data_IF_349492101632
#
_entry.id   IF_349492101632
#
_cell.length_a   1.000
_cell.length_b   1.000
_cell.length_c   1.000
_cell.angle_alpha   90.00
_cell.angle_beta   90.00
_cell.angle_gamma   90.00
#
_symmetry.space_group_name_H-M   'P 1'
#
loop_
_entity.id
_entity.type
_entity.pdbx_description
1 polymer ?
#
# COMPACT_ATOMS: atom_id res chain seq x y z
N UNK A 1 43.06 1.13 26.46
CA UNK A 1 41.89 1.00 27.05
C UNK A 1 40.97 1.20 25.53
N UNK A 2 39.87 0.45 25.18
CA UNK A 2 39.15 0.33 24.13
C UNK A 2 38.74 1.62 24.01
N UNK A 3 38.69 2.08 21.95
CA UNK A 3 37.95 3.16 21.66
C UNK A 3 37.10 2.12 21.09
N UNK A 4 35.48 2.56 21.36
CA UNK A 4 34.31 1.89 20.47
C UNK A 4 34.32 2.46 19.29
N UNK A 5 34.20 1.18 18.04
CA UNK A 5 33.76 1.57 16.79
C UNK A 5 32.19 1.90 16.35
N UNK A 6 31.62 3.44 15.85
CA UNK A 6 30.10 3.42 15.91
C UNK A 6 30.21 2.89 14.34
N UNK A 7 29.75 1.39 14.35
CA UNK A 7 29.29 1.09 12.84
C UNK A 7 27.38 0.97 13.35
N UNK A 8 26.78 2.18 13.29
CA UNK A 8 25.78 1.90 12.67
C UNK A 8 25.49 1.17 11.84
N UNK A 9 24.53 0.65 11.67
CA UNK A 9 23.67 -0.62 10.15
C UNK A 9 23.02 0.53 9.58
N UNK A 10 22.94 1.44 8.93
CA UNK A 10 22.10 2.27 7.97
C UNK A 10 21.75 1.28 7.09
N UNK A 11 20.12 0.54 7.25
CA UNK A 11 19.47 -0.30 6.80
C UNK A 11 19.00 0.31 5.14
N UNK A 12 19.70 -0.10 3.95
CA UNK A 12 19.64 0.72 2.87
C UNK A 12 17.58 -0.04 2.58
N UNK A 13 17.11 0.74 1.95
CA UNK A 13 15.83 0.66 1.51
C UNK A 13 15.80 -0.09 0.19
N UNK A 14 15.20 -0.90 -0.13
CA UNK A 14 15.51 -1.85 -1.36
C UNK A 14 14.91 -1.54 -3.01
N UNK A 15 14.28 -0.07 -2.81
CA UNK A 15 14.42 0.57 -3.86
C UNK A 15 15.44 1.55 -5.07
N UNK A 16 16.88 1.01 -5.20
CA UNK A 16 17.84 1.20 -6.20
C UNK A 16 18.02 0.64 -6.96
N UNK A 17 17.14 1.19 -8.41
CA UNK A 17 17.86 1.39 -9.52
C UNK A 17 19.61 1.13 -10.07
N UNK A 18 19.97 0.45 -11.19
CA UNK A 18 21.55 -0.27 -10.99
C UNK A 18 22.48 1.11 -9.93
N UNK A 19 22.50 0.83 -9.18
CA UNK A 19 23.79 2.12 -8.14
C UNK A 19 25.10 1.50 -8.94
N UNK A 20 25.01 2.84 -9.78
CA UNK A 20 26.61 2.66 -10.46
C UNK A 20 28.15 2.89 -9.53
N UNK A 21 27.91 1.94 -9.00
CA UNK A 21 29.09 1.76 -7.93
C UNK A 21 30.51 2.01 -8.90
N UNK A 22 31.28 2.46 -8.69
CA UNK A 22 32.96 3.18 -8.96
C UNK A 22 33.75 1.82 -8.15
N UNK A 23 33.61 1.09 -8.77
CA UNK A 23 34.86 -0.51 -8.52
C UNK A 23 36.32 0.44 -8.93
N UNK A 24 37.09 0.96 -8.03
CA UNK A 24 38.26 1.31 -8.29
C UNK A 24 39.19 0.04 -8.92
N UNK A 25 39.58 -0.13 -9.47
CA UNK A 25 40.00 -1.74 -9.76
C UNK A 25 41.51 -1.16 -9.75
N UNK A 26 42.21 -1.58 -8.38
CA UNK A 26 43.58 -1.74 -8.50
C UNK A 26 44.27 -2.91 -8.77
N UNK A 27 45.55 -2.90 -9.05
CA UNK A 27 46.41 -4.07 -9.19
C UNK A 27 46.10 -5.23 -8.38
N UNK A 28 46.22 -6.15 -8.60
CA UNK A 28 45.94 -7.72 -7.96
C UNK A 28 47.11 -8.23 -6.86
N UNK A 29 47.13 -7.71 -5.51
CA UNK A 29 47.81 -8.55 -4.52
C UNK A 29 47.92 -7.28 -3.16
N UNK A 30 47.76 -8.18 -2.10
CA UNK A 30 47.40 -7.73 -0.36
C UNK A 30 45.73 -7.59 -0.31
N UNK A 31 45.52 -8.17 0.68
CA UNK A 31 43.68 -7.98 1.31
C UNK A 31 43.04 -6.55 1.59
N UNK A 32 42.91 -6.06 0.28
CA UNK A 32 41.85 -4.62 0.94
C UNK A 32 40.58 -5.15 0.79
N UNK A 33 39.70 -5.02 1.94
CA UNK A 33 38.07 -5.10 1.67
C UNK A 33 37.86 -3.58 1.14
N UNK A 34 36.91 -3.59 -0.01
CA UNK A 34 36.27 -2.88 -0.72
C UNK A 34 36.11 -1.30 0.30
N UNK A 35 35.98 -0.36 -0.01
CA UNK A 35 35.65 0.45 1.05
C UNK A 35 34.86 1.22 -0.13
N UNK A 36 33.68 1.17 -0.07
CA UNK A 36 31.75 1.58 -0.92
C UNK A 36 32.07 2.62 -0.16
N UNK A 37 32.72 3.96 -0.45
CA UNK A 37 32.10 5.37 -0.32
C UNK A 37 30.81 6.08 -0.97
N UNK A 38 30.38 6.50 -0.09
CA UNK A 38 29.15 6.77 -1.14
C UNK A 38 29.29 8.44 -2.31
N UNK A 39 28.99 8.70 -3.07
CA UNK A 39 29.71 9.99 -3.80
C UNK A 39 28.47 11.06 -2.62
N UNK A 40 29.25 12.48 -2.64
CA UNK A 40 28.98 13.32 -2.15
C UNK A 40 27.40 13.88 -2.90
N UNK A 41 26.78 13.33 -3.96
CA UNK A 41 25.71 13.52 -4.37
C UNK A 41 24.76 12.77 -4.14
N UNK A 42 25.17 11.46 -3.64
CA UNK A 42 24.04 10.44 -2.81
C UNK A 42 23.83 10.84 -1.31
N UNK A 43 24.22 11.68 -0.76
CA UNK A 43 23.87 12.09 0.28
C UNK A 43 23.44 12.80 0.65
N UNK A 44 23.82 13.96 -0.46
CA UNK A 44 22.44 14.61 -1.23
C UNK A 44 21.21 14.63 -1.14
N UNK A 45 20.61 13.53 -1.76
CA UNK A 45 19.59 12.63 -2.25
C UNK A 45 18.82 12.38 -1.19
N UNK A 46 19.58 11.79 -0.39
CA UNK A 46 19.26 11.00 1.32
C UNK A 46 18.40 12.39 1.73
N UNK A 47 18.87 13.59 1.91
CA UNK A 47 18.33 14.59 3.00
C UNK A 47 17.40 15.02 2.07
N UNK A 48 17.05 15.64 0.88
CA UNK A 48 15.97 15.86 -0.15
C UNK A 48 14.76 14.79 0.10
N UNK A 49 15.15 13.93 0.49
CA UNK A 49 14.45 12.79 0.14
C UNK A 49 13.66 12.52 1.56
N UNK A 50 14.25 12.88 2.67
CA UNK A 50 13.97 12.70 4.27
C UNK A 50 12.91 14.32 4.04
N UNK A 51 13.45 15.35 3.60
CA UNK A 51 12.40 16.57 3.69
C UNK A 51 10.95 16.01 2.97
N UNK A 52 10.62 15.04 2.01
CA UNK A 52 9.61 15.35 1.29
C UNK A 52 8.81 13.83 2.35
N UNK A 53 9.63 13.22 2.63
CA UNK A 53 8.91 12.68 3.51
C UNK A 53 8.47 13.12 5.34
N UNK A 54 9.02 14.01 5.78
CA UNK A 54 8.89 14.51 6.35
C UNK A 54 7.33 15.83 6.33
N UNK A 55 7.41 16.11 4.58
CA UNK A 55 6.03 17.25 4.46
C UNK A 55 4.90 16.83 4.82
N UNK A 56 4.11 17.42 5.14
CA UNK A 56 2.84 17.90 5.96
C UNK A 56 1.82 16.75 4.82
N UNK A 57 2.33 17.04 3.62
CA UNK A 57 1.12 16.72 2.15
C UNK A 57 1.60 15.18 2.26
N UNK A 58 2.98 14.96 2.42
CA UNK A 58 3.64 13.34 2.17
C UNK A 58 2.45 12.56 3.34
N UNK A 59 2.96 12.86 4.66
CA UNK A 59 2.19 11.98 5.61
C UNK A 59 1.05 12.25 5.35
N UNK A 60 -0.15 13.11 4.98
CA UNK A 60 -1.40 12.72 5.00
C UNK A 60 -1.88 11.99 3.83
N UNK A 61 -0.55 11.93 2.79
CA UNK A 61 -1.34 11.14 1.53
C UNK A 61 -0.91 9.86 1.98
N UNK A 62 0.01 9.30 2.90
CA UNK A 62 0.21 8.34 3.46
C UNK A 62 -1.14 7.47 4.71
N UNK A 63 -1.05 8.31 5.24
CA UNK A 63 -2.35 8.51 6.41
C UNK A 63 -4.03 8.26 5.50
N UNK A 64 -3.95 8.78 4.14
CA UNK A 64 -5.33 8.65 3.45
C UNK A 64 -5.06 7.47 3.01
N UNK A 65 -4.33 6.36 2.41
CA UNK A 65 -3.56 5.62 1.87
C UNK A 65 -3.73 4.18 2.92
N UNK A 66 -3.49 4.35 4.21
CA UNK A 66 -3.59 3.49 5.18
C UNK A 66 -5.14 3.27 5.47
N UNK A 67 -5.88 4.80 6.15
CA UNK A 67 -7.11 5.04 6.28
C UNK A 67 -8.19 4.09 4.92
N UNK A 68 -7.64 4.46 3.53
CA UNK A 68 -8.76 3.43 2.98
C UNK A 68 -8.01 2.16 2.71
N UNK A 69 -7.06 1.81 3.03
CA UNK A 69 -6.58 -0.18 3.26
C UNK A 69 -7.77 -0.56 4.76
N UNK A 70 -7.72 -0.04 5.29
CA UNK A 70 -8.92 0.01 7.03
C UNK A 70 -10.26 0.21 6.29
N UNK A 71 -10.58 1.08 5.54
CA UNK A 71 -11.91 0.78 5.30
C UNK A 71 -12.68 0.04 4.63
N UNK A 72 -11.79 -0.51 3.13
CA UNK A 72 -11.64 -1.86 2.63
C UNK A 72 -11.86 -2.85 3.29
N UNK A 73 -10.70 -3.32 4.33
CA UNK A 73 -11.33 -4.37 5.58
C UNK A 73 -12.59 -4.37 5.77
N UNK A 74 -13.12 -5.58 6.01
CA UNK A 74 -14.44 -5.82 6.04
C UNK A 74 -15.25 -5.38 7.68
N UNK A 75 -14.00 -5.42 8.53
CA UNK A 75 -14.08 -5.58 10.08
C UNK A 75 -13.37 -3.72 10.48
N UNK A 76 -12.84 -3.27 9.68
CA UNK A 76 -12.25 -2.25 9.69
C UNK A 76 -10.86 -2.15 10.96
N UNK A 77 -10.38 -3.04 10.43
CA UNK A 77 -9.33 -4.00 11.52
C UNK A 77 -8.31 -4.09 10.69
N UNK A 78 -7.52 -4.20 10.65
CA UNK A 78 -6.13 -4.95 10.45
C UNK A 78 -4.88 -5.47 11.81
N UNK A 79 -4.67 -6.63 11.38
CA UNK A 79 -3.14 -7.16 11.78
C UNK A 79 -2.06 -6.07 12.02
N UNK A 80 -1.31 -5.63 13.04
CA UNK A 80 0.15 -4.94 12.54
C UNK A 80 1.03 -5.61 11.93
N UNK A 81 0.98 -7.07 11.97
CA UNK A 81 2.14 -7.94 10.91
C UNK A 81 1.71 -7.69 9.37
N UNK A 82 0.24 -7.45 9.51
CA UNK A 82 -0.21 -7.14 7.70
C UNK A 82 0.27 -6.08 7.60
N UNK A 83 -0.08 -5.24 8.19
CA UNK A 83 0.27 -3.63 8.00
C UNK A 83 1.70 -3.22 7.71
N UNK A 84 2.87 -4.12 8.32
CA UNK A 84 4.13 -4.74 8.55
C UNK A 84 4.59 -4.81 7.24
N UNK A 85 3.81 -5.87 6.55
CA UNK A 85 4.23 -6.84 5.30
C UNK A 85 3.90 -6.03 4.21
N UNK A 86 2.89 -4.35 4.54
CA UNK A 86 2.65 -3.76 3.24
C UNK A 86 2.79 -2.36 3.42
N UNK A 87 3.75 -1.79 4.01
CA UNK A 87 4.08 -0.67 4.73
C UNK A 87 4.90 -0.21 3.89
N UNK A 88 5.99 -1.01 2.90
CA UNK A 88 6.95 -0.34 1.75
C UNK A 88 5.88 -0.36 0.27
N UNK A 89 4.81 -0.51 0.51
CA UNK A 89 3.81 -0.34 -0.61
C UNK A 89 2.84 0.82 -0.38
N UNK A 90 2.56 1.26 0.79
CA UNK A 90 2.02 2.12 1.48
C UNK A 90 2.95 3.46 1.72
N UNK A 91 3.82 3.12 1.66
CA UNK A 91 4.86 4.48 2.06
C UNK A 91 4.99 4.92 3.41
N UNK A 92 4.69 3.69 4.23
CA UNK A 92 4.67 4.02 5.46
C UNK A 92 6.13 4.30 6.03
N UNK A 93 6.33 5.35 7.34
CA UNK A 93 7.76 4.93 8.00
C UNK A 93 7.49 4.01 8.53
N UNK A 94 9.25 3.41 8.92
CA UNK A 94 9.46 1.90 9.34
C UNK A 94 8.82 2.00 10.64
N UNK A 95 8.95 3.29 11.68
CA UNK A 95 8.21 3.07 12.84
C UNK A 95 6.75 3.72 12.74
N UNK A 96 5.71 3.84 11.92
CA UNK A 96 4.78 4.83 11.62
C UNK A 96 3.64 4.40 13.06
N UNK A 97 3.94 3.60 13.62
CA UNK A 97 2.84 3.37 14.99
C UNK A 97 3.17 4.44 16.02
N UNK A 98 4.71 5.02 16.25
CA UNK A 98 5.09 6.19 16.59
C UNK A 98 4.71 7.29 16.10
N UNK A 99 5.59 7.18 14.34
CA UNK A 99 5.50 8.16 14.01
C UNK A 99 3.96 9.31 13.50
N UNK A 100 3.53 8.04 12.93
CA UNK A 100 2.60 8.43 11.87
C UNK A 100 1.07 8.49 12.68
N UNK A 101 0.67 7.46 13.03
CA UNK A 101 -0.43 7.38 14.23
C UNK A 101 -0.91 7.87 15.44
N UNK A 102 -0.03 8.60 16.26
CA UNK A 102 -0.26 9.51 17.10
C UNK A 102 -0.66 10.62 16.15
N UNK A 103 -0.50 10.99 14.94
CA UNK A 103 -0.85 12.13 14.34
C UNK A 103 -2.14 12.35 13.68
N UNK A 104 -2.47 11.12 13.85
CA UNK A 104 -4.16 10.96 13.06
C UNK A 104 -4.95 10.14 14.35
N UNK A 105 -4.92 10.88 15.11
CA UNK A 105 -5.72 9.85 16.23
C UNK A 105 -7.39 9.77 16.03
N UNK A 106 -8.24 10.91 14.97
CA UNK A 106 -9.41 10.64 14.43
C UNK A 106 -9.17 9.70 13.45
N UNK A 107 -8.52 8.94 13.06
CA UNK A 107 -8.10 7.94 11.78
C UNK A 107 -8.16 6.61 12.32
N UNK A 108 -7.20 6.75 13.60
CA UNK A 108 -5.81 5.16 13.87
C UNK A 108 -6.32 5.18 15.16
N UNK A 109 -6.36 3.72 15.44
CA UNK A 109 -6.36 3.09 16.84
C UNK A 109 -5.77 1.80 17.01
N UNK A 110 -4.51 1.85 17.33
CA UNK A 110 -4.09 0.61 18.15
C UNK A 110 -4.79 -0.07 19.34
N UNK A 111 -5.36 -1.63 18.64
CA UNK A 111 -6.12 -2.40 19.84
C UNK A 111 -5.44 -3.51 19.87
N UNK A 112 -5.67 -4.50 21.02
CA UNK A 112 -5.07 -5.56 21.26
C UNK A 112 -5.88 -6.64 20.80
N UNK A 113 -5.36 -7.87 20.21
CA UNK A 113 -5.84 -8.88 18.98
C UNK A 113 -7.03 -9.82 19.65
N UNK A 114 -6.82 -9.39 21.13
CA UNK A 114 -8.09 -10.87 21.62
C UNK A 114 -7.51 -12.34 22.41
N UNK A 115 -6.33 -12.05 22.10
CA UNK A 115 -5.30 -13.33 22.71
C UNK A 115 -4.47 -13.28 23.70
N UNK A 116 -5.08 -13.61 24.64
CA UNK A 116 -3.87 -13.31 25.93
C UNK A 116 -2.86 -14.20 26.16
N UNK A 117 -2.45 -14.55 25.21
CA UNK A 117 -0.76 -15.39 25.25
C UNK A 117 -0.36 -14.38 24.51
N UNK A 118 1.00 -14.04 25.61
CA UNK A 118 2.14 -13.14 25.60
C UNK A 118 3.37 -13.73 25.02
N UNK A 119 3.42 -13.77 23.50
CA UNK A 119 4.95 -14.08 22.89
C UNK A 119 4.75 -13.85 21.41
N UNK A 120 5.58 -12.22 21.86
CA UNK A 120 6.40 -11.73 20.47
C UNK A 120 5.76 -9.82 20.37
N UNK A 121 6.30 -9.00 20.74
CA UNK A 121 6.30 -7.96 20.45
C UNK A 121 5.32 -7.64 19.05
N UNK A 122 4.18 -7.05 19.43
CA UNK A 122 3.38 -6.56 18.19
C UNK A 122 2.25 -7.49 17.72
N UNK A 123 2.70 -8.77 17.53
CA UNK A 123 2.42 -9.78 17.11
C UNK A 123 0.79 -9.96 16.82
N UNK A 124 0.09 -9.78 18.06
CA UNK A 124 -1.30 -9.81 18.54
C UNK A 124 -1.98 -8.25 18.42
N UNK A 125 -1.37 -7.03 17.59
CA UNK A 125 -1.88 -5.71 18.19
C UNK A 125 -2.44 -5.42 17.00
N UNK A 126 -3.74 -5.28 16.54
CA UNK A 126 -4.15 -4.46 15.63
C UNK A 126 -4.51 -2.73 15.75
N UNK A 127 -4.13 -3.11 14.09
CA UNK A 127 -4.59 -1.11 13.55
C UNK A 127 -6.04 -1.21 13.60
N UNK A 128 -7.24 -0.49 14.00
CA UNK A 128 -8.22 0.05 13.87
C UNK A 128 -8.79 1.43 13.37
N UNK A 129 -9.54 1.50 12.06
CA UNK A 129 -9.91 2.54 11.50
C UNK A 129 -11.31 3.57 13.11
N UNK A 130 -10.86 4.32 13.57
CA UNK A 130 -11.74 5.79 14.47
C UNK A 130 -13.11 5.63 13.80
N UNK A 131 -12.60 6.75 13.15
CA UNK A 131 -14.02 7.64 12.35
C UNK A 131 -14.26 7.83 11.40
N UNK A 132 -15.11 7.37 10.52
CA UNK A 132 -15.55 7.65 8.86
C UNK A 132 -15.47 8.55 8.42
N UNK A 133 -14.84 8.82 7.59
CA UNK A 133 -15.26 9.69 6.45
C UNK A 133 -15.27 9.94 5.51
N UNK A 134 -16.23 10.52 4.72
CA UNK A 134 -17.58 10.12 3.83
C UNK A 134 -15.98 11.17 2.13
N UNK A 135 -14.93 12.37 2.51
CA UNK A 135 -13.74 12.50 1.40
C UNK A 135 -12.95 11.39 1.06
N UNK A 136 -13.18 10.20 2.02
CA UNK A 136 -12.22 9.00 1.53
C UNK A 136 -12.73 7.76 1.00
N UNK A 137 -14.44 7.56 1.11
CA UNK A 137 -14.94 7.04 0.89
C UNK A 137 -14.85 6.80 -0.87
N UNK A 138 -14.81 7.68 -1.98
CA UNK A 138 -14.51 7.42 -3.03
C UNK A 138 -13.66 6.74 -3.69
N UNK A 139 -13.65 5.66 -4.42
CA UNK A 139 -13.09 4.88 -4.79
C UNK A 139 -12.13 5.43 -6.06
N UNK A 140 -10.78 4.48 -6.35
CA UNK A 140 -10.28 5.05 -7.68
C UNK A 140 -10.73 4.77 -9.14
N UNK A 141 -11.89 4.16 -9.01
CA UNK A 141 -12.84 4.18 -10.20
C UNK A 141 -13.89 4.98 -10.41
N UNK A 142 -14.68 5.14 -9.31
CA UNK A 142 -15.37 5.84 -9.09
C UNK A 142 -14.84 7.85 -9.57
N UNK A 143 -13.48 7.73 -9.24
CA UNK A 143 -13.28 8.79 -9.51
C UNK A 143 -12.68 9.24 -11.46
N UNK A 144 -12.49 8.44 -11.20
CA UNK A 144 -12.02 8.08 -13.39
C UNK A 144 -13.34 8.10 -14.08
N UNK A 145 -14.17 7.49 -13.33
CA UNK A 145 -15.78 7.61 -14.29
C UNK A 145 -16.20 9.06 -14.05
N UNK A 146 -16.65 9.41 -15.70
CA UNK A 146 -17.53 10.35 -15.83
C UNK A 146 -18.62 10.42 -15.79
N UNK A 147 -19.66 11.12 -14.79
CA UNK A 147 -21.06 11.13 -14.53
C UNK A 147 -21.67 9.55 -13.81
N UNK A 148 -20.44 8.96 -13.35
CA UNK A 148 -20.95 7.91 -12.46
C UNK A 148 -21.98 8.10 -11.42
N UNK A 149 -23.67 7.67 -11.25
CA UNK A 149 -24.54 7.63 -10.15
C UNK A 149 -24.26 7.01 -9.33
N UNK A 150 -24.48 6.64 -8.11
CA UNK A 150 -24.95 5.69 -7.23
C UNK A 150 -25.55 4.04 -7.81
N UNK A 151 -25.52 3.08 -7.99
CA UNK A 151 -25.97 2.30 -8.52
C UNK A 151 -25.98 1.81 -10.13
N UNK A 152 -25.47 2.74 -10.73
CA UNK A 152 -25.42 1.86 -12.28
C UNK A 152 -23.89 1.73 -12.12
N UNK A 153 -23.98 0.67 -13.43
CA UNK A 153 -23.09 -0.38 -13.64
C UNK A 153 -21.31 0.24 -13.89
N UNK A 154 -20.65 0.33 -13.25
CA UNK A 154 -19.16 0.44 -14.20
C UNK A 154 -18.45 -0.64 -14.82
N UNK A 155 -17.91 -0.52 -15.84
CA UNK A 155 -17.54 -1.68 -16.87
C UNK A 155 -15.97 -1.60 -16.33
N UNK A 156 -15.29 -3.10 -16.13
CA UNK A 156 -14.14 -3.03 -16.15
C UNK A 156 -13.37 -3.69 -17.59
N UNK A 157 -12.76 -2.93 -18.01
CA UNK A 157 -12.06 -3.18 -18.94
C UNK A 157 -11.25 -4.44 -19.21
N UNK A 158 -11.57 -5.63 -19.80
CA UNK A 158 -10.96 -6.68 -20.12
C UNK A 158 -10.46 -6.82 -21.18
N UNK A 159 -9.40 -7.60 -21.61
CA UNK A 159 -8.44 -7.89 -22.58
C UNK A 159 -8.36 -9.69 -22.65
N UNK A 160 -8.97 -9.80 -23.77
CA UNK A 160 -8.38 -11.21 -23.72
C UNK A 160 -7.19 -11.78 -24.50
N UNK A 161 -6.19 -12.29 -23.99
CA UNK A 161 -5.27 -12.70 -25.31
C UNK A 161 -5.94 -13.13 -26.75
N UNK A 162 -5.16 -12.57 -28.08
CA UNK A 162 -5.88 -13.12 -29.12
C UNK A 162 -5.53 -14.70 -29.48
N UNK A 163 -6.40 -15.12 -30.11
CA UNK A 163 -6.92 -16.79 -29.89
C UNK A 163 -7.56 -17.08 -28.87
N UNK A 164 -8.08 -16.62 -27.64
CA UNK A 164 -9.34 -17.04 -27.10
C UNK A 164 -10.59 -17.17 -27.83
N UNK A 165 -11.14 -18.07 -28.31
CA UNK A 165 -12.53 -18.41 -28.46
C UNK A 165 -13.54 -18.50 -27.30
N UNK A 166 -13.66 -17.52 -27.06
CA UNK A 166 -15.16 -17.34 -25.80
C UNK A 166 -16.38 -18.10 -26.27
N UNK A 167 -16.75 -19.16 -25.70
CA UNK A 167 -18.27 -19.95 -25.57
C UNK A 167 -19.13 -18.93 -25.43
N UNK A 168 -20.34 -18.67 -26.41
CA UNK A 168 -21.49 -17.66 -26.08
C UNK A 168 -21.91 -18.02 -24.61
N UNK A 169 -21.71 -19.08 -23.96
CA UNK A 169 -22.29 -19.18 -22.63
C UNK A 169 -21.31 -18.37 -22.09
N UNK A 170 -19.83 -18.19 -22.29
CA UNK A 170 -19.28 -17.50 -21.04
C UNK A 170 -19.54 -15.98 -21.52
N UNK A 171 -19.76 -15.58 -22.72
CA UNK A 171 -19.82 -13.94 -23.02
C UNK A 171 -20.81 -14.09 -22.45
N UNK A 172 -22.06 -14.56 -22.81
CA UNK A 172 -23.22 -13.80 -22.19
C UNK A 172 -23.12 -13.35 -20.33
N UNK A 173 -22.26 -14.57 -19.76
CA UNK A 173 -21.99 -14.45 -18.25
C UNK A 173 -21.63 -13.18 -18.15
N UNK A 174 -20.31 -12.91 -18.88
CA UNK A 174 -19.44 -12.10 -18.43
C UNK A 174 -20.29 -10.32 -18.86
N UNK A 175 -21.25 -10.37 -20.31
CA UNK A 175 -21.95 -9.26 -19.96
C UNK A 175 -23.09 -9.16 -19.58
N UNK A 176 -23.52 -10.07 -18.83
CA UNK A 176 -24.65 -10.20 -17.32
C UNK A 176 -24.08 -9.55 -16.20
N UNK A 177 -22.56 -10.08 -16.02
CA UNK A 177 -22.30 -9.51 -14.72
C UNK A 177 -21.42 -8.21 -14.61
N UNK A 178 -21.15 -7.57 -15.89
CA UNK A 178 -20.92 -6.24 -16.20
C UNK A 178 -21.95 -5.84 -16.30
N UNK A 179 -23.21 -5.60 -16.07
CA UNK A 179 -24.38 -5.08 -16.04
C UNK A 179 -24.72 -4.88 -14.36
N UNK A 180 -23.94 -5.60 -13.41
CA UNK A 180 -24.17 -5.57 -12.30
C UNK A 180 -24.29 -4.09 -11.68
N UNK A 181 -24.77 -3.39 -10.40
CA UNK A 181 -24.48 -2.33 -10.01
C UNK A 181 -23.05 -2.34 -9.64
N UNK A 182 -22.22 -1.33 -9.61
CA UNK A 182 -20.86 -1.43 -9.14
C UNK A 182 -21.22 -0.64 -7.60
N UNK A 183 -20.76 -1.44 -6.62
CA UNK A 183 -20.48 -1.04 -5.35
C UNK A 183 -19.24 -0.90 -4.97
N UNK A 184 -19.14 0.16 -4.24
CA UNK A 184 -17.58 0.78 -3.76
C UNK A 184 -16.70 0.23 -2.90
N UNK A 185 -15.82 -0.44 -2.82
CA UNK A 185 -14.96 -0.86 -1.87
C UNK A 185 -14.15 -0.33 -0.82
N UNK A 186 -15.08 0.85 -0.64
CA UNK A 186 -15.17 1.62 0.54
C UNK A 186 -16.07 1.63 1.30
N UNK A 187 -17.69 1.19 0.52
CA UNK A 187 -18.72 1.02 1.42
C UNK A 187 -18.67 -0.50 2.32
N UNK A 188 -20.00 -0.60 3.42
CA UNK A 188 -19.99 -1.52 3.93
C UNK A 188 -20.49 -2.75 2.89
N UNK A 189 -19.66 -3.70 2.30
CA UNK A 189 -20.21 -4.99 1.75
C UNK A 189 -21.16 -6.12 2.23
N UNK A 190 -21.14 -5.96 3.54
CA UNK A 190 -21.59 -6.71 4.49
C UNK A 190 -22.59 -7.80 4.09
N UNK A 191 -23.95 -6.95 3.66
CA UNK A 191 -25.16 -7.32 2.66
C UNK A 191 -24.98 -8.34 1.43
N UNK A 192 -23.70 -8.58 0.91
CA UNK A 192 -23.60 -9.60 -0.09
C UNK A 192 -23.11 -10.58 0.41
N UNK A 193 -23.87 -11.63 -0.36
CA UNK A 193 -23.63 -13.02 0.03
C UNK A 193 -22.55 -13.71 -0.41
N UNK A 194 -21.44 -14.51 0.25
CA UNK A 194 -21.28 -15.38 -0.17
C UNK A 194 -21.36 -16.21 -1.53
N UNK A 195 -20.07 -16.16 -2.67
CA UNK A 195 -20.64 -16.99 -4.36
C UNK A 195 -21.39 -16.34 -5.20
N UNK A 196 -21.70 -14.56 -4.92
CA UNK A 196 -22.55 -14.10 -5.94
C UNK A 196 -21.72 -13.77 -7.13
N UNK A 197 -22.10 -13.28 -8.48
CA UNK A 197 -22.32 -12.42 -9.05
C UNK A 197 -21.22 -11.26 -8.38
N UNK A 198 -22.53 -10.61 -7.61
CA UNK A 198 -22.18 -8.96 -7.00
C UNK A 198 -20.82 -9.39 -5.70
N UNK A 199 -20.59 -10.38 -5.45
CA UNK A 199 -19.51 -10.68 -4.24
C UNK A 199 -18.01 -11.05 -5.05
N UNK A 200 -18.37 -11.50 -6.33
CA UNK A 200 -17.40 -11.56 -7.22
C UNK A 200 -16.24 -10.42 -7.73
N UNK A 201 -17.53 -9.70 -8.50
CA UNK A 201 -17.49 -8.00 -8.71
C UNK A 201 -17.17 -6.97 -7.88
N UNK A 202 -17.65 -7.08 -6.31
CA UNK A 202 -16.79 -6.55 -5.01
C UNK A 202 -15.66 -6.35 -4.85
N UNK A 203 -15.44 -8.02 -5.05
CA UNK A 203 -14.14 -8.35 -5.05
C UNK A 203 -12.98 -8.08 -6.27
N UNK A 204 -13.56 -7.87 -7.55
CA UNK A 204 -12.68 -7.07 -8.43
C UNK A 204 -12.68 -5.86 -8.43
N UNK A 205 -13.70 -4.61 -7.66
CA UNK A 205 -13.30 -3.37 -7.04
C UNK A 205 -12.31 -3.13 -6.08
N UNK A 206 -12.32 -3.99 -5.36
CA UNK A 206 -11.53 -4.17 -3.79
C UNK A 206 -10.40 -4.30 -4.62
N UNK A 207 -9.60 -5.58 -5.29
CA UNK A 207 -8.17 -5.65 -6.08
C UNK A 207 -8.14 -4.08 -7.00
N UNK A 208 -8.56 -3.65 -7.76
CA UNK A 208 -8.13 -2.39 -8.22
C UNK A 208 -8.17 -1.25 -7.14
N UNK A 209 -8.76 -1.26 -5.95
CA UNK A 209 -9.02 0.16 -5.11
C UNK A 209 -7.43 -0.81 -4.46
N UNK A 210 -7.47 -1.68 -3.85
CA UNK A 210 -5.93 -2.40 -3.19
C UNK A 210 -4.77 -1.84 -4.24
N UNK A 211 -4.73 -2.12 -5.51
CA UNK A 211 -3.64 -1.90 -6.33
C UNK A 211 -3.45 -0.36 -6.54
N UNK A 212 -4.79 0.69 -6.50
CA UNK A 212 -4.34 2.10 -6.96
C UNK A 212 -3.95 2.56 -5.33
N UNK A 213 -3.59 1.95 -4.05
CA UNK A 213 -2.92 2.40 -2.95
C UNK A 213 -1.43 1.81 -2.95
N UNK A 214 -1.43 1.01 -3.89
CA UNK A 214 0.14 0.59 -4.09
C UNK A 214 1.35 0.75 -4.97
N UNK A 215 0.37 1.37 -6.18
CA UNK A 215 0.82 1.96 -7.40
C UNK A 215 0.91 3.29 -6.52
N UNK A 216 1.76 3.77 -6.10
CA UNK A 216 2.04 4.66 -5.68
C UNK A 216 2.19 5.76 -7.00
N UNK A 217 0.95 6.27 -6.95
CA UNK A 217 0.90 7.60 -8.34
C UNK A 217 2.47 8.45 -8.56
N UNK A 218 3.21 7.42 -9.39
CA UNK A 218 4.15 8.25 -9.67
C UNK A 218 3.76 9.43 -10.38
N UNK A 219 4.08 10.54 -10.09
CA UNK A 219 3.69 11.77 -10.20
C UNK A 219 4.06 11.49 -11.99
N UNK A 220 2.39 11.41 -12.19
CA UNK A 220 2.65 11.96 -13.66
C UNK A 220 2.83 13.63 -14.04
N UNK A 221 4.04 13.81 -14.40
CA UNK A 221 4.09 15.32 -14.69
C UNK A 221 3.65 15.43 -16.11
#
# INVERSE_FOLDING_TARGET
MSASSPFSALSLSPRLTPVNFTVLEFPVGIGIHPHIKLKPEVLNLDVEENLVYESNHYRQNVADRLFKLLMISRINRIPLRIVDTLKWNLGLPQDYVQSLVPEFPDYFRVTDGGSSTSCGLNSDLNLELVCWRTELTVSAIEKKEKGYEKGMPIVFPMHFSGGAEMDKKMKKWVDDWQRLPYISPCENACHLGPNTDESDRWAVAVMHEVLNLFVGNSVRG
#
